data_IF_785067823468
#
_entry.id   IF_785067823468
#
_cell.length_a   1.000
_cell.length_b   1.000
_cell.length_c   1.000
_cell.angle_alpha   90.00
_cell.angle_beta   90.00
_cell.angle_gamma   90.00
#
_symmetry.space_group_name_H-M   'P 1'
#
loop_
_entity.id
_entity.type
_entity.pdbx_description
1 polymer ?
#
# COMPACT_ATOMS: atom_id res chain seq x y z
N UNK A 1 17.74 -11.29 24.95
CA UNK A 1 18.35 -10.43 24.43
C UNK A 1 18.28 -10.84 22.72
N UNK A 2 17.67 -10.59 22.11
CA UNK A 2 17.75 -11.32 20.39
C UNK A 2 18.96 -11.23 19.91
N UNK A 3 19.63 -12.05 19.75
CA UNK A 3 21.33 -12.12 19.32
C UNK A 3 22.08 -11.30 19.79
N UNK A 4 22.13 -10.64 20.78
CA UNK A 4 22.99 -9.36 21.87
C UNK A 4 22.51 -8.09 21.10
N UNK A 5 21.78 -7.35 19.75
CA UNK A 5 21.46 -6.67 19.64
C UNK A 5 21.29 -5.73 20.12
N UNK A 6 21.61 -4.70 20.26
CA UNK A 6 21.00 -3.03 20.69
C UNK A 6 19.95 -2.32 20.44
N UNK A 7 19.51 -1.29 21.22
CA UNK A 7 18.02 -1.08 20.89
C UNK A 7 17.72 -0.78 19.38
N UNK A 8 19.13 0.24 18.80
CA UNK A 8 19.08 1.04 17.51
C UNK A 8 18.87 0.01 16.56
N UNK A 9 20.06 -0.96 16.53
CA UNK A 9 19.79 -2.35 15.74
C UNK A 9 18.27 -2.93 15.31
N UNK A 10 17.60 -2.87 16.67
CA UNK A 10 16.12 -3.18 17.09
C UNK A 10 15.50 -2.21 16.21
N UNK A 11 15.50 -0.86 16.35
CA UNK A 11 14.80 -0.19 15.90
C UNK A 11 15.03 -0.37 13.69
N UNK A 12 16.01 -0.46 13.78
CA UNK A 12 16.35 -0.56 12.48
C UNK A 12 15.77 -1.84 11.47
N UNK A 13 15.74 -2.71 12.36
CA UNK A 13 15.10 -4.24 11.99
C UNK A 13 13.82 -3.82 11.69
N UNK A 14 12.99 -3.53 12.83
CA UNK A 14 11.66 -3.09 12.65
C UNK A 14 11.09 -2.49 11.67
N UNK A 15 12.03 -1.17 11.34
CA UNK A 15 11.90 -0.13 10.53
C UNK A 15 11.83 -1.01 9.01
N UNK A 16 13.00 -1.91 8.80
CA UNK A 16 13.37 -2.80 7.34
C UNK A 16 11.95 -3.46 7.42
N UNK A 17 11.69 -4.30 8.75
CA UNK A 17 10.24 -5.27 8.22
C UNK A 17 9.26 -4.00 8.09
N UNK A 18 8.55 -3.42 8.57
CA UNK A 18 7.60 -2.24 8.47
C UNK A 18 7.67 -1.92 7.02
N UNK A 19 8.75 -1.49 6.42
CA UNK A 19 8.69 -0.97 5.02
C UNK A 19 8.29 -1.88 4.04
N UNK A 20 8.67 -2.77 4.30
CA UNK A 20 8.75 -4.16 3.65
C UNK A 20 7.00 -4.67 3.42
N UNK A 21 6.37 -4.78 4.63
CA UNK A 21 4.84 -4.23 4.67
C UNK A 21 4.43 -3.71 3.80
N UNK A 22 5.00 -2.24 3.61
CA UNK A 22 4.46 -1.30 3.44
C UNK A 22 4.43 -1.50 1.63
N UNK A 23 5.65 -2.33 1.21
CA UNK A 23 5.50 -2.77 -0.06
C UNK A 23 4.72 -3.60 -0.80
N UNK A 24 4.92 -4.85 -0.07
CA UNK A 24 3.67 -5.65 -0.23
C UNK A 24 2.13 -5.20 0.22
N UNK A 25 1.74 -4.20 0.95
CA UNK A 25 0.22 -3.61 0.95
C UNK A 25 -0.05 -3.25 -0.17
N UNK A 26 0.99 -2.09 -0.97
CA UNK A 26 0.95 -1.46 -2.29
C UNK A 26 0.75 -2.46 -3.42
N UNK A 27 1.32 -3.15 -3.00
CA UNK A 27 1.56 -4.33 -4.33
C UNK A 27 -0.21 -5.32 -4.26
N UNK A 28 -0.47 -5.78 -3.06
CA UNK A 28 -1.99 -6.19 -2.97
C UNK A 28 -3.35 -5.28 -3.65
N UNK A 29 -2.81 -3.91 -3.61
CA UNK A 29 -3.91 -3.10 -4.15
C UNK A 29 -4.41 -3.46 -6.03
N UNK A 30 -3.76 -4.36 -6.47
CA UNK A 30 -4.32 -5.25 -7.33
C UNK A 30 -5.65 -6.08 -7.43
N UNK A 31 -6.12 -6.41 -6.31
CA UNK A 31 -7.51 -6.57 -5.86
C UNK A 31 -8.30 -5.29 -6.11
N UNK A 32 -8.43 -3.93 -5.25
CA UNK A 32 -8.90 -2.88 -5.54
C UNK A 32 -9.09 -2.31 -6.73
N UNK A 33 -7.40 -1.92 -7.54
CA UNK A 33 -7.59 -1.78 -9.18
C UNK A 33 -8.49 -2.73 -9.92
N UNK A 34 -7.92 -3.89 -9.82
CA UNK A 34 -9.33 -5.12 -10.07
C UNK A 34 -10.63 -4.69 -10.21
N UNK A 35 -10.85 -4.54 -8.94
CA UNK A 35 -12.81 -3.89 -8.55
C UNK A 35 -13.20 -2.79 -9.49
N UNK A 36 -11.90 -1.53 -9.74
CA UNK A 36 -12.46 -0.38 -10.38
C UNK A 36 -12.43 -0.85 -11.82
N UNK A 37 -12.13 -2.08 -12.66
CA UNK A 37 -12.06 -2.35 -13.67
C UNK A 37 -13.07 -3.19 -14.36
N UNK A 38 -13.75 -3.92 -13.39
CA UNK A 38 -15.26 -4.78 -13.38
C UNK A 38 -15.80 -4.45 -14.94
N UNK A 39 -16.72 -3.40 -14.90
CA UNK A 39 -17.84 -3.07 -15.74
C UNK A 39 -17.37 -2.70 -17.05
N UNK A 40 -16.08 -1.97 -16.86
CA UNK A 40 -14.84 -1.90 -18.28
C UNK A 40 -14.46 -2.64 -18.98
N UNK A 41 -14.46 -3.83 -18.27
CA UNK A 41 -13.43 -5.14 -19.14
C UNK A 41 -14.34 -6.46 -19.44
N UNK A 42 -15.68 -6.70 -18.33
CA UNK A 42 -16.92 -7.45 -18.56
C UNK A 42 -18.09 -6.58 -19.97
N UNK A 43 -18.35 -7.68 -20.40
CA UNK A 43 -19.61 -7.57 -22.05
C UNK A 43 -20.85 -8.46 -21.47
N UNK A 44 -20.34 -8.96 -20.54
CA UNK A 44 -21.45 -9.74 -20.17
C UNK A 44 -21.89 -10.57 -18.47
N UNK A 45 -22.77 -10.94 -18.11
CA UNK A 45 -22.62 -10.94 -16.50
C UNK A 45 -21.88 -12.43 -16.08
N UNK A 46 -21.42 -13.48 -17.29
CA UNK A 46 -20.64 -14.14 -17.00
C UNK A 46 -19.57 -13.92 -17.06
N UNK A 47 -18.72 -12.64 -17.96
CA UNK A 47 -17.44 -12.24 -17.86
C UNK A 47 -16.97 -11.75 -16.60
N UNK A 48 -18.02 -10.79 -16.07
CA UNK A 48 -18.23 -10.22 -14.75
C UNK A 48 -18.18 -10.75 -13.54
N UNK A 49 -18.37 -12.20 -13.70
CA UNK A 49 -18.59 -12.72 -12.37
C UNK A 49 -16.94 -13.10 -12.46
N UNK A 50 -16.29 -13.81 -12.94
CA UNK A 50 -15.13 -14.38 -13.69
C UNK A 50 -14.02 -13.56 -13.13
N UNK A 51 -14.21 -12.18 -13.11
CA UNK A 51 -13.47 -10.71 -12.71
C UNK A 51 -13.35 -10.66 -11.37
N UNK A 52 -14.90 -10.45 -10.64
CA UNK A 52 -15.07 -10.63 -9.42
C UNK A 52 -14.87 -11.87 -8.47
N UNK A 53 -15.17 -13.14 -9.23
CA UNK A 53 -14.61 -14.45 -8.71
C UNK A 53 -13.04 -14.33 -8.75
N UNK A 54 -12.17 -13.79 -9.82
CA UNK A 54 -10.56 -14.20 -9.74
C UNK A 54 -10.01 -12.71 -8.36
N UNK A 55 -11.18 -11.60 -8.07
CA UNK A 55 -10.49 -11.26 -6.76
C UNK A 55 -11.07 -11.69 -5.66
N UNK A 56 -12.60 -11.84 -5.49
CA UNK A 56 -12.40 -12.90 -4.74
C UNK A 56 -11.48 -13.56 -3.77
N UNK A 57 -10.67 -14.70 -4.86
CA UNK A 57 -9.83 -15.51 -4.10
C UNK A 57 -8.63 -14.80 -3.40
N UNK A 58 -8.58 -13.06 -3.21
CA UNK A 58 -7.36 -12.96 -3.09
C UNK A 58 -7.96 -12.06 -2.03
N UNK A 59 -8.83 -11.01 -1.99
CA UNK A 59 -9.37 -9.50 -1.50
C UNK A 59 -9.15 -10.03 0.29
N UNK A 60 -8.81 -11.03 0.73
CA UNK A 60 -8.78 -11.16 2.13
C UNK A 60 -7.67 -10.95 2.72
N UNK A 61 -6.30 -11.45 1.45
CA UNK A 61 -4.79 -10.88 1.82
C UNK A 61 -4.46 -9.88 1.59
N UNK A 62 -5.31 -8.64 1.33
CA UNK A 62 -4.93 -7.47 0.82
C UNK A 62 -5.12 -6.89 1.91
N UNK A 63 -6.59 -7.18 2.50
CA UNK A 63 -7.05 -6.92 3.87
C UNK A 63 -6.21 -6.65 5.06
N UNK A 64 -5.75 -8.11 5.19
CA UNK A 64 -4.78 -8.93 6.27
C UNK A 64 -3.51 -7.97 6.02
N UNK A 65 -2.75 -7.45 5.11
CA UNK A 65 -1.41 -6.73 4.52
C UNK A 65 -1.77 -5.50 5.41
N UNK A 66 -2.69 -5.14 5.03
CA UNK A 66 -3.39 -3.55 5.92
C UNK A 66 -3.24 -3.75 7.19
N UNK A 67 -4.08 -4.74 8.17
CA UNK A 67 -3.96 -4.60 9.06
C UNK A 67 -2.44 -5.54 9.65
N UNK A 68 -1.52 -6.01 9.30
CA UNK A 68 -0.54 -6.74 9.40
C UNK A 68 0.60 -5.52 9.38
N UNK A 69 0.33 -4.57 8.39
CA UNK A 69 0.85 -3.35 8.74
C UNK A 69 0.89 -2.61 9.83
N UNK A 70 -0.55 -1.94 10.07
CA UNK A 70 -0.77 -1.64 11.35
C UNK A 70 -0.64 -2.24 12.77
N UNK A 71 -0.58 -3.45 12.76
CA UNK A 71 -0.25 -4.22 13.94
C UNK A 71 1.02 -3.90 13.97
N UNK A 72 2.48 -4.09 13.12
CA UNK A 72 3.13 -4.38 13.19
C UNK A 72 4.27 -2.75 13.65
N UNK A 73 3.12 -1.87 12.73
CA UNK A 73 3.57 -0.13 13.46
C UNK A 73 3.13 -0.07 14.94
N UNK A 74 2.36 -0.67 15.21
CA UNK A 74 1.02 -0.98 16.81
C UNK A 74 2.42 -1.25 18.01
N UNK A 75 3.11 -2.36 17.51
CA UNK A 75 3.97 -3.18 18.58
C UNK A 75 5.26 -2.88 18.14
N UNK A 76 5.42 -2.09 16.97
CA UNK A 76 6.91 -1.92 16.96
C UNK A 76 7.22 -0.14 17.35
N UNK A 77 6.57 0.78 16.77
CA UNK A 77 6.51 1.61 17.08
C UNK A 77 5.22 2.34 17.21
N UNK A 78 4.52 2.70 18.92
CA UNK A 78 3.73 2.73 19.44
C UNK A 78 3.21 4.15 19.25
N UNK A 79 4.21 5.12 19.55
CA UNK A 79 3.62 6.87 19.31
C UNK A 79 3.27 6.91 17.85
N UNK A 80 4.07 5.96 16.92
CA UNK A 80 3.36 6.56 15.58
C UNK A 80 2.00 6.09 15.27
N UNK A 81 1.92 4.44 15.97
CA UNK A 81 0.64 4.11 15.61
C UNK A 81 -0.55 5.45 16.18
N UNK A 82 -0.37 5.72 17.67
CA UNK A 82 -1.33 6.75 18.65
C UNK A 82 -1.21 8.19 17.32
N UNK A 83 -0.44 8.11 16.79
CA UNK A 83 -0.30 9.28 16.17
C UNK A 83 -0.92 9.70 14.80
N UNK A 84 -0.61 8.31 14.21
CA UNK A 84 -1.25 8.19 12.66
C UNK A 84 -2.49 7.24 13.01
N UNK A 85 -2.49 6.63 13.17
CA UNK A 85 -4.00 5.55 13.47
C UNK A 85 -4.90 5.79 14.72
N UNK A 86 -4.93 6.19 15.51
CA UNK A 86 -5.41 6.85 16.56
C UNK A 86 -5.94 8.33 16.24
N UNK A 87 -4.94 9.08 16.35
CA UNK A 87 -4.95 11.17 15.98
C UNK A 87 -5.39 11.07 14.58
N UNK A 88 -5.36 10.57 13.67
CA UNK A 88 -5.74 10.95 12.10
C UNK A 88 -7.16 9.72 12.08
N UNK A 89 -7.64 9.77 13.19
CA UNK A 89 -8.90 8.77 13.03
C UNK A 89 -9.80 9.23 11.77
N UNK A 90 -10.16 10.61 11.87
CA UNK A 90 -11.27 10.59 10.15
C UNK A 90 -11.02 9.76 9.14
N UNK A 91 -9.71 10.03 8.84
CA UNK A 91 -8.71 9.46 7.17
C UNK A 91 -9.26 8.24 7.57
N UNK A 92 -8.70 7.49 8.55
CA UNK A 92 -8.12 6.13 8.94
C UNK A 92 -9.65 5.05 8.79
N UNK A 93 -10.94 5.89 9.42
CA UNK A 93 -12.38 5.30 9.42
C UNK A 93 -12.76 5.58 8.38
N UNK A 94 -12.11 6.44 7.49
CA UNK A 94 -13.24 6.11 5.99
C UNK A 94 -12.51 5.54 5.40
N UNK A 95 -11.23 5.05 5.35
CA UNK A 95 -10.56 3.98 4.77
C UNK A 95 -10.99 2.57 5.14
N UNK A 96 -11.19 2.26 6.52
CA UNK A 96 -11.59 1.23 6.88
C UNK A 96 -13.34 1.30 6.65
N UNK A 97 -14.07 1.71 6.59
CA UNK A 97 -15.39 2.24 5.89
C UNK A 97 -15.59 1.49 4.03
N UNK A 98 -14.02 2.18 3.87
CA UNK A 98 -14.16 1.06 2.22
C UNK A 98 -13.91 0.15 2.11
N UNK A 99 -12.94 -0.78 3.18
CA UNK A 99 -12.61 -1.94 3.56
C UNK A 99 -13.70 -2.63 3.86
N UNK A 100 -14.92 -2.07 4.63
CA UNK A 100 -16.35 -2.81 5.30
C UNK A 100 -17.23 -3.03 4.00
N UNK A 101 -17.02 -2.08 3.10
CA UNK A 101 -17.73 -2.58 1.95
C UNK A 101 -17.37 -3.25 1.02
N UNK A 102 -16.06 -3.36 1.09
CA UNK A 102 -15.30 -4.07 0.00
C UNK A 102 -15.72 -5.83 0.53
N UNK A 103 -15.75 -5.93 1.51
CA UNK A 103 -15.97 -6.88 2.61
C UNK A 103 -17.53 -7.93 2.35
N UNK A 104 -18.43 -7.05 2.51
CA UNK A 104 -20.18 -7.19 2.36
C UNK A 104 -19.61 -7.47 1.13
N UNK A 105 -19.28 -6.95 -0.09
CA UNK A 105 -19.26 -7.11 -1.09
C UNK A 105 -19.13 -8.40 -1.93
N UNK A 106 -18.17 -9.02 -1.61
CA UNK A 106 -18.18 -9.94 -1.86
C UNK A 106 -18.70 -11.38 -1.19
N UNK A 107 -19.06 -10.91 0.35
CA UNK A 107 -19.92 -12.28 0.68
C UNK A 107 -21.25 -11.91 0.52
N UNK A 108 -21.80 -10.81 0.04
CA UNK A 108 -23.51 -10.66 -0.41
C UNK A 108 -23.85 -10.59 -1.65
N UNK A 109 -23.42 -9.97 -2.64
CA UNK A 109 -23.27 -9.83 -4.01
C UNK A 109 -24.10 -11.03 -4.63
N UNK A 110 -23.99 -12.40 -4.20
CA UNK A 110 -24.56 -13.17 -5.28
C UNK A 110 -25.50 -14.32 -4.34
N UNK A 111 -25.38 -13.66 -3.14
CA UNK A 111 -26.64 -14.86 -2.12
C UNK A 111 -27.85 -14.47 -2.72
N UNK A 112 -28.51 -15.35 -2.37
CA UNK A 112 -30.66 -15.25 -2.73
C UNK A 112 -30.83 -14.09 -1.52
N UNK A 113 -32.05 -13.55 -2.01
CA UNK A 113 -32.70 -12.68 -1.35
C UNK A 113 -31.81 -11.30 -0.96
N UNK A 114 -30.27 -10.90 -1.25
CA UNK A 114 -29.88 -10.03 -0.93
C UNK A 114 -30.80 -8.45 -1.25
N UNK A 115 -30.61 -7.84 -0.17
CA UNK A 115 -31.92 -6.82 0.04
C UNK A 115 -31.39 -5.47 -0.89
N UNK A 116 -30.41 -5.22 -1.46
CA UNK A 116 -29.56 -4.32 -2.51
C UNK A 116 -29.45 -4.58 -3.62
N UNK A 117 -29.35 -5.91 -4.01
CA UNK A 117 -29.12 -6.15 -5.00
C UNK A 117 -27.36 -6.59 -5.67
N UNK A 118 -27.23 -6.96 -6.52
CA UNK A 118 -26.07 -7.19 -7.38
C UNK A 118 -25.21 -5.66 -7.48
N UNK A 119 -25.77 -5.08 -7.71
CA UNK A 119 -25.16 -4.03 -8.87
C UNK A 119 -24.35 -2.96 -7.38
N UNK A 120 -24.73 -2.80 -6.47
CA UNK A 120 -25.65 -1.76 -5.37
C UNK A 120 -24.27 -2.47 -4.62
N UNK A 121 -24.07 -3.77 -4.89
CA UNK A 121 -22.69 -4.41 -4.34
C UNK A 121 -21.33 -4.40 -4.64
N UNK A 122 -21.59 -4.43 -6.25
CA UNK A 122 -20.68 -3.93 -7.47
C UNK A 122 -19.84 -2.22 -7.65
N UNK A 123 -20.97 -1.69 -6.75
CA UNK A 123 -20.56 -0.24 -6.78
C UNK A 123 -20.12 -0.18 -5.51
N UNK A 124 -20.12 -0.59 -4.35
CA UNK A 124 -19.33 -0.50 -3.38
C UNK A 124 -17.72 -1.16 -3.31
N UNK A 125 -18.14 -2.37 -4.28
CA UNK A 125 -16.63 -2.63 -4.86
C UNK A 125 -15.72 -1.58 -5.34
N UNK A 126 -16.15 -0.56 -6.46
CA UNK A 126 -15.93 0.07 -6.95
C UNK A 126 -15.18 1.46 -5.89
N UNK A 127 -16.13 1.39 -5.18
CA UNK A 127 -15.81 2.55 -4.06
C UNK A 127 -14.49 2.51 -2.90
N UNK A 128 -14.22 1.22 -3.01
CA UNK A 128 -12.99 0.72 -1.99
C UNK A 128 -11.77 0.75 -3.09
N UNK A 129 -12.38 0.15 -4.24
CA UNK A 129 -10.95 0.29 -5.42
C UNK A 129 -10.51 1.84 -5.65
N UNK A 130 -11.01 2.76 -5.32
CA UNK A 130 -10.81 4.11 -5.96
C UNK A 130 -10.63 4.70 -4.76
N UNK A 131 -11.44 5.01 -4.00
CA UNK A 131 -11.48 5.82 -2.75
C UNK A 131 -10.64 5.36 -1.56
N UNK A 132 -10.85 4.08 -1.37
CA UNK A 132 -9.84 3.09 -0.33
C UNK A 132 -8.20 3.21 -0.61
N UNK A 133 -7.82 3.00 -1.83
CA UNK A 133 -6.66 3.24 -2.09
C UNK A 133 -6.08 4.61 -2.66
N UNK A 134 -6.88 5.40 -3.20
CA UNK A 134 -6.73 7.01 -3.22
C UNK A 134 -6.36 7.38 -1.66
N UNK A 135 -7.10 7.61 -0.77
CA UNK A 135 -6.83 7.49 0.70
C UNK A 135 -5.89 7.04 1.71
N UNK A 136 -5.48 5.23 0.68
CA UNK A 136 -3.97 5.09 1.43
C UNK A 136 -2.84 5.69 0.98
N UNK A 137 -3.15 6.51 -0.37
CA UNK A 137 -1.93 6.78 -0.87
C UNK A 137 -2.33 8.34 -0.37
N UNK A 138 -2.73 9.27 -0.10
CA UNK A 138 -2.83 10.38 0.80
C UNK A 138 -2.35 10.24 2.42
N UNK A 139 -2.54 9.28 2.59
CA UNK A 139 -2.00 8.81 4.25
C UNK A 139 -0.66 8.55 4.02
N UNK A 140 -0.24 8.05 3.05
CA UNK A 140 1.27 7.25 2.56
C UNK A 140 1.90 8.57 2.51
N UNK A 141 1.46 9.69 1.87
CA UNK A 141 1.82 10.88 1.28
C UNK A 141 2.51 11.51 2.32
N UNK A 142 1.67 11.87 3.61
CA UNK A 142 1.75 12.71 4.84
C UNK A 142 3.45 12.16 5.77
N UNK A 143 4.18 11.08 5.47
CA UNK A 143 5.05 10.63 5.50
C UNK A 143 6.36 11.49 4.86
N UNK A 144 6.02 12.24 3.70
CA UNK A 144 6.24 13.28 3.22
C UNK A 144 6.29 14.61 3.46
N UNK A 145 5.29 14.85 3.36
CA UNK A 145 4.12 16.36 3.70
C UNK A 145 3.98 16.73 4.88
N UNK A 146 4.10 15.91 5.90
CA UNK A 146 3.50 16.02 7.49
C UNK A 146 2.29 16.36 7.62
N UNK A 147 2.30 16.17 8.40
CA UNK A 147 0.73 16.23 9.80
C UNK A 147 0.68 17.49 10.54
N UNK A 148 -0.61 17.38 11.10
CA UNK A 148 -1.14 18.53 11.67
C UNK A 148 -0.78 18.24 13.40
N UNK A 149 0.15 17.89 13.88
CA UNK A 149 -0.14 17.49 15.40
C UNK A 149 0.94 17.63 16.40
N UNK A 150 0.71 17.62 17.53
CA UNK A 150 1.66 18.41 18.49
C UNK A 150 2.02 17.19 19.66
N UNK A 151 2.95 16.72 20.41
CA UNK A 151 3.34 15.87 21.27
C UNK A 151 3.08 16.74 22.70
N UNK A 152 2.32 16.32 23.71
CA UNK A 152 3.21 16.83 24.95
C UNK A 152 3.89 16.69 25.83
N UNK A 153 4.49 17.25 26.79
CA UNK A 153 5.44 16.45 27.51
C UNK A 153 5.39 15.04 28.02
N UNK A 154 4.05 14.04 28.17
CA UNK A 154 4.18 13.08 28.38
C UNK A 154 3.58 12.43 27.22
N UNK A 155 4.15 12.85 26.01
CA UNK A 155 3.75 12.52 24.87
C UNK A 155 2.59 12.06 24.26
N UNK A 156 1.66 12.43 24.85
CA UNK A 156 0.26 12.63 24.03
C UNK A 156 0.07 13.37 22.92
N UNK A 157 -0.50 12.83 22.15
CA UNK A 157 -0.84 13.35 20.58
C UNK A 157 -1.81 14.54 20.71
N UNK A 158 -2.06 15.54 20.16
CA UNK A 158 -2.91 16.71 20.01
C UNK A 158 -2.93 16.68 19.14
N UNK A 159 -4.00 17.01 18.38
CA UNK A 159 -4.45 17.33 16.93
C UNK A 159 -4.82 18.38 16.62
N UNK A 160 -4.22 19.38 16.07
CA UNK A 160 -4.75 20.90 15.89
C UNK A 160 -6.02 21.38 15.17
N UNK A 161 -5.75 20.17 14.21
CA UNK A 161 -7.23 20.44 12.88
C UNK A 161 -7.90 19.55 13.25
N UNK A 162 -9.28 20.31 13.65
CA UNK A 162 -10.58 19.30 13.77
C UNK A 162 -11.34 18.05 12.84
N UNK A 163 -10.51 18.25 11.16
CA UNK A 163 -10.81 17.08 10.40
C UNK A 163 -10.07 15.79 10.92
N UNK A 164 -8.71 16.19 11.64
CA UNK A 164 -8.42 15.00 12.66
C UNK A 164 -8.00 13.61 11.27
N UNK A 165 -6.66 13.96 10.27
CA UNK A 165 -6.38 13.49 9.15
C UNK A 165 -6.64 13.85 7.58
N UNK A 166 -8.03 13.93 7.56
CA UNK A 166 -8.95 14.53 6.37
C UNK A 166 -8.39 15.99 5.99
N UNK A 167 -7.59 16.61 6.40
CA UNK A 167 -7.08 18.00 6.59
C UNK A 167 -5.99 17.49 5.46
N UNK A 168 -5.34 16.50 5.37
CA UNK A 168 -4.61 15.91 4.21
C UNK A 168 -5.12 16.24 3.01
N UNK A 169 -6.18 16.02 2.70
CA UNK A 169 -6.50 16.26 1.59
C UNK A 169 -6.70 17.77 1.00
N UNK A 170 -6.14 18.85 1.59
CA UNK A 170 -6.35 20.43 1.42
C UNK A 170 -4.46 20.04 0.99
N UNK A 171 -3.52 19.10 1.20
CA UNK A 171 -2.17 19.39 0.45
C UNK A 171 -2.08 19.22 -1.56
N UNK A 172 -1.97 19.78 -2.18
CA UNK A 172 -1.70 18.99 -3.48
C UNK A 172 -0.92 18.00 -4.01
N UNK A 173 0.05 18.07 -3.03
CA UNK A 173 1.19 16.71 -2.76
C UNK A 173 0.67 15.62 -2.74
N UNK A 174 -0.10 15.30 -1.96
CA UNK A 174 -0.98 14.10 -1.47
C UNK A 174 -2.25 13.47 -2.51
N UNK A 175 -2.41 14.36 -3.06
CA UNK A 175 -2.81 13.76 -4.89
C UNK A 175 -2.62 13.56 -5.38
N UNK A 176 -0.90 13.88 -5.87
CA UNK A 176 -0.19 12.99 -6.70
C UNK A 176 -0.15 11.17 -6.14
N UNK A 177 0.11 11.66 -5.34
CA UNK A 177 0.85 9.90 -4.62
C UNK A 177 -0.80 9.35 -4.83
N UNK A 178 -1.75 9.79 -4.32
CA UNK A 178 -3.19 9.19 -3.88
C UNK A 178 -3.83 8.84 -5.34
N UNK A 179 -3.54 9.42 -6.52
CA UNK A 179 -3.93 9.08 -8.32
C UNK A 179 -2.63 8.28 -8.69
N UNK A 180 -1.64 8.71 -8.55
CA UNK A 180 -0.96 7.56 -9.07
C UNK A 180 -0.74 6.12 -8.24
N UNK A 181 -1.40 5.79 -7.16
CA UNK A 181 -1.55 4.34 -6.65
C UNK A 181 -2.97 4.14 -6.75
N UNK A 182 -4.15 4.41 -6.94
CA UNK A 182 -5.43 4.91 -8.15
C UNK A 182 -4.80 4.01 -9.24
N UNK A 183 -4.06 4.59 -10.42
CA UNK A 183 -3.63 4.06 -11.55
C UNK A 183 -2.78 2.75 -11.78
N UNK A 184 -1.85 2.59 -10.81
CA UNK A 184 -0.49 1.56 -10.70
C UNK A 184 -1.52 0.55 -9.89
N UNK A 185 -2.60 0.95 -8.79
CA UNK A 185 -3.54 -0.94 -8.71
C UNK A 185 -4.21 -0.96 -9.57
N UNK A 186 -4.79 -0.31 -10.55
CA UNK A 186 -5.47 -0.54 -12.27
C UNK A 186 -4.66 -1.45 -12.63
N UNK A 187 -3.16 -0.81 -12.91
CA UNK A 187 -2.25 -1.67 -13.74
C UNK A 187 -2.14 -3.16 -13.36
N UNK A 188 -2.10 -3.15 -12.05
CA UNK A 188 -1.55 -4.55 -11.11
C UNK A 188 -2.67 -5.02 -11.51
N UNK A 189 -4.38 -4.63 -11.26
CA UNK A 189 -5.47 -5.63 -11.56
C UNK A 189 -5.42 -6.09 -12.98
N UNK A 190 -5.13 -5.20 -13.82
CA UNK A 190 -5.76 -6.02 -15.02
C UNK A 190 -4.34 -6.95 -15.48
N UNK A 191 -2.84 -6.50 -15.22
CA UNK A 191 -1.92 -7.33 -14.86
C UNK A 191 -2.42 -9.07 -14.44
N UNK A 192 -2.98 -9.13 -13.42
CA UNK A 192 -3.49 -10.38 -12.50
C UNK A 192 -4.41 -10.91 -13.10
N UNK A 193 -5.26 -10.13 -14.07
CA UNK A 193 -6.79 -10.63 -14.57
C UNK A 193 -6.06 -11.55 -16.37
N UNK A 194 -4.71 -10.83 -16.39
CA UNK A 194 -3.90 -11.63 -17.75
C UNK A 194 -3.74 -12.59 -16.91
N UNK A 195 -2.95 -12.63 -16.21
CA UNK A 195 -2.31 -13.95 -15.46
C UNK A 195 -3.70 -15.16 -14.98
N UNK A 196 -4.58 -14.54 -14.31
CA UNK A 196 -5.58 -15.65 -13.93
C UNK A 196 -6.64 -16.25 -14.56
N UNK A 197 -7.35 -15.45 -15.67
CA UNK A 197 -8.21 -15.65 -16.37
C UNK A 197 -7.75 -16.21 -17.62
N UNK A 198 -7.98 -17.06 -18.22
CA UNK A 198 -8.42 -18.18 -19.03
C UNK A 198 -9.06 -17.49 -20.42
N UNK A 199 -9.30 -16.23 -20.82
CA UNK A 199 -10.07 -15.53 -21.98
C UNK A 199 -9.57 -14.44 -22.49
N UNK A 200 -8.80 -14.82 -24.00
CA UNK A 200 -8.69 -14.14 -25.06
C UNK A 200 -8.82 -12.31 -25.17
N UNK A 201 -10.50 -12.21 -25.26
CA UNK A 201 -11.10 -11.36 -25.34
C UNK A 201 -10.86 -10.39 -23.89
N UNK A 202 -11.10 -10.79 -22.69
CA UNK A 202 -10.83 -10.00 -21.72
C UNK A 202 -9.17 -9.50 -21.40
N UNK A 203 -8.38 -10.76 -21.75
CA UNK A 203 -6.63 -10.35 -22.14
C UNK A 203 -6.81 -8.85 -22.54
N UNK A 204 -6.85 -9.03 -24.16
CA UNK A 204 -7.32 -7.80 -24.89
C UNK A 204 -7.30 -6.28 -24.38
N UNK A 205 -8.52 -6.52 -23.78
CA UNK A 205 -9.37 -5.16 -22.87
C UNK A 205 -8.34 -4.66 -21.71
N UNK A 206 -7.74 -5.93 -21.09
CA UNK A 206 -6.75 -5.71 -19.68
C UNK A 206 -5.42 -4.72 -20.43
N UNK A 207 -5.19 -5.37 -21.54
CA UNK A 207 -3.55 -4.31 -22.60
C UNK A 207 -4.40 -3.35 -23.02
N UNK A 208 -5.04 -2.69 -23.16
CA UNK A 208 -6.16 -1.84 -23.17
C UNK A 208 -6.13 -0.71 -21.89
N UNK A 209 -6.32 -1.53 -20.96
CA UNK A 209 -6.71 -0.91 -19.54
C UNK A 209 -5.35 -0.41 -19.20
N UNK A 210 -3.95 -1.15 -19.67
CA UNK A 210 -2.67 -1.47 -18.83
C UNK A 210 -2.28 0.00 -19.24
N UNK A 211 -2.27 0.22 -20.60
CA UNK A 211 -1.92 1.31 -21.62
C UNK A 211 -2.34 2.15 -21.34
N UNK A 212 -3.40 2.85 -21.28
CA UNK A 212 -4.29 4.13 -20.48
C UNK A 212 -4.11 4.10 -19.11
N UNK A 213 -4.05 3.22 -18.21
CA UNK A 213 -3.51 3.76 -16.93
C UNK A 213 -2.15 3.80 -16.72
N UNK A 214 -0.94 3.30 -17.44
CA UNK A 214 0.09 3.60 -17.34
C UNK A 214 0.54 5.10 -18.01
N UNK A 215 -0.27 5.57 -18.99
CA UNK A 215 -0.40 7.01 -19.43
C UNK A 215 -0.45 7.53 -18.31
N UNK A 216 -1.23 6.97 -17.70
CA UNK A 216 -2.35 8.34 -16.38
C UNK A 216 -1.28 8.03 -14.51
N UNK A 217 -0.64 7.00 -15.06
CA UNK A 217 0.55 7.08 -13.88
C UNK A 217 1.47 7.69 -13.72
N UNK A 218 2.37 7.39 -15.00
CA UNK A 218 3.69 8.44 -14.93
C UNK A 218 3.79 9.40 -14.88
N UNK A 219 2.98 10.50 -15.40
CA UNK A 219 2.85 11.88 -14.82
C UNK A 219 2.78 11.54 -13.32
N UNK A 220 1.78 12.12 -12.99
CA UNK A 220 1.57 11.62 -11.43
C UNK A 220 2.65 11.29 -10.48
N UNK A 221 3.12 9.45 -10.39
CA UNK A 221 4.13 9.49 -9.86
C UNK A 221 5.24 9.68 -10.49
N UNK A 222 5.86 10.67 -11.59
CA UNK A 222 7.13 11.34 -11.63
C UNK A 222 7.01 12.82 -11.01
N UNK A 223 5.70 13.46 -11.05
CA UNK A 223 5.36 14.70 -10.66
C UNK A 223 5.55 14.75 -8.68
N UNK A 224 5.22 13.41 -8.39
CA UNK A 224 4.91 13.17 -7.16
C UNK A 224 7.20 12.90 -6.60
N UNK A 225 7.51 12.51 -7.40
CA UNK A 225 8.95 12.19 -7.22
C UNK A 225 9.61 13.54 -7.10
N UNK A 226 9.59 13.99 -8.06
CA UNK A 226 10.37 15.52 -8.86
C UNK A 226 9.85 15.98 -7.09
N UNK A 227 8.51 15.94 -6.96
CA UNK A 227 8.33 17.17 -5.70
C UNK A 227 8.76 16.64 -4.55
N UNK A 228 8.95 15.81 -4.00
CA UNK A 228 9.48 15.37 -2.98
C UNK A 228 11.06 15.38 -2.76
N UNK A 229 11.38 15.40 -4.07
CA UNK A 229 13.07 16.05 -3.97
C UNK A 229 13.35 16.80 -4.27
N UNK A 230 12.81 17.89 -4.54
CA UNK A 230 12.99 19.54 -4.50
C UNK A 230 12.12 20.32 -3.70
N UNK A 231 11.39 19.53 -2.79
CA UNK A 231 10.84 20.42 -1.27
C UNK A 231 11.97 20.61 -0.43
N UNK A 232 11.55 21.30 0.90
CA UNK A 232 12.19 21.09 1.85
C UNK A 232 10.95 20.28 2.84
N UNK A 233 12.31 19.46 2.90
CA UNK A 233 12.03 18.60 4.02
C UNK A 233 12.20 18.43 5.40
N UNK A 234 12.15 17.64 6.66
CA UNK A 234 12.47 17.81 8.11
C UNK A 234 13.51 17.08 8.31
N UNK A 235 14.95 17.22 8.52
CA UNK A 235 15.82 16.79 8.47
C UNK A 235 16.38 17.01 10.30
N UNK A 236 16.95 15.76 10.71
CA UNK A 236 17.21 15.87 12.16
C UNK A 236 18.50 15.48 11.86
N UNK A 237 19.33 16.80 13.02
CA UNK A 237 20.71 16.53 12.87
C UNK A 237 21.10 15.71 14.05
N UNK A 238 22.65 15.64 14.14
CA UNK A 238 23.44 15.31 15.17
C UNK A 238 22.79 15.22 16.46
N UNK A 239 22.48 16.54 17.41
CA UNK A 239 21.31 17.01 18.07
C UNK A 239 20.03 16.55 18.74
N UNK A 240 19.56 15.33 17.13
CA UNK A 240 18.10 15.29 17.48
C UNK A 240 17.02 16.51 17.48
N UNK A 241 17.31 17.45 16.75
CA UNK A 241 16.25 18.70 16.55
C UNK A 241 16.18 18.70 15.28
N UNK A 242 14.86 18.79 14.99
CA UNK A 242 14.01 18.75 13.61
C UNK A 242 13.74 20.04 12.83
N UNK A 243 14.53 20.35 11.78
CA UNK A 243 15.05 21.35 10.92
C UNK A 243 14.32 21.14 9.88
N UNK A 244 14.08 22.41 9.18
CA UNK A 244 13.56 21.98 7.27
C UNK A 244 15.06 22.24 6.78
N UNK A 245 15.18 21.28 6.16
CA UNK A 245 16.21 21.34 4.86
C UNK A 245 15.83 21.18 3.47
N UNK A 246 16.40 21.93 2.35
CA UNK A 246 16.23 21.61 1.59
C UNK A 246 17.05 20.38 0.68
N UNK A 247 15.97 19.81 -0.49
CA UNK A 247 16.40 18.52 -1.09
C UNK A 247 16.17 17.38 -0.16
N UNK A 248 16.08 17.16 1.17
CA UNK A 248 16.75 16.10 2.01
C UNK A 248 16.68 14.76 1.98
N UNK A 249 15.17 14.66 1.54
CA UNK A 249 15.01 13.30 0.57
C UNK A 249 15.70 12.64 -0.65
N UNK A 250 16.16 13.82 -1.34
CA UNK A 250 17.17 13.48 -2.69
C UNK A 250 18.17 13.46 -2.33
N UNK A 251 18.74 14.09 -0.95
CA UNK A 251 20.34 13.80 -0.68
C UNK A 251 20.48 12.54 0.61
N UNK A 252 19.21 11.73 1.03
CA UNK A 252 19.13 10.81 1.48
C UNK A 252 19.34 9.69 0.46
N UNK A 253 18.57 9.42 -0.65
CA UNK A 253 19.36 8.84 -1.76
C UNK A 253 20.38 8.82 -1.98
N UNK A 254 21.06 10.02 -1.87
CA UNK A 254 22.94 10.67 -2.76
C UNK A 254 23.67 9.61 -1.51
N UNK A 255 23.47 9.91 -0.21
CA UNK A 255 23.92 9.82 0.78
C UNK A 255 24.22 8.21 1.27
N UNK A 256 22.97 7.19 0.82
CA UNK A 256 22.77 5.46 1.09
C UNK A 256 22.74 4.89 -0.10
N UNK A 257 24.05 5.08 -1.11
CA UNK A 257 23.58 4.71 -2.81
C UNK A 257 22.94 3.47 -2.60
N UNK A 258 22.95 2.59 -2.08
CA UNK A 258 22.28 1.09 -1.67
C UNK A 258 20.80 1.97 -2.18
N UNK A 259 20.09 2.66 -1.41
CA UNK A 259 18.92 3.20 -1.66
C UNK A 259 18.38 3.50 -3.02
N UNK A 260 19.36 4.26 -3.39
CA UNK A 260 19.00 4.80 -5.17
C UNK A 260 19.29 3.38 -5.75
N UNK A 261 20.25 2.92 -5.78
CA UNK A 261 20.21 1.46 -6.50
C UNK A 261 18.72 0.86 -6.74
N UNK A 262 18.35 0.52 -5.13
CA UNK A 262 17.43 -0.48 -5.25
C UNK A 262 15.86 -0.01 -5.98
N UNK A 263 15.79 1.71 -5.16
CA UNK A 263 14.56 2.53 -6.16
C UNK A 263 14.79 2.02 -7.44
N UNK A 264 15.96 2.72 -8.34
CA UNK A 264 16.18 2.48 -9.79
C UNK A 264 15.92 1.14 -10.31
N UNK A 265 16.45 0.27 -9.57
CA UNK A 265 16.16 -1.50 -10.03
C UNK A 265 14.66 -1.27 -10.14
N UNK A 266 14.00 -1.19 -8.52
CA UNK A 266 12.14 -1.43 -8.82
C UNK A 266 11.61 -0.50 -9.30
N UNK A 267 12.08 0.47 -10.06
CA UNK A 267 11.52 1.49 -11.43
C UNK A 267 11.50 0.51 -12.15
N UNK A 268 12.55 0.17 -12.86
CA UNK A 268 13.18 -0.39 -14.31
C UNK A 268 12.22 -1.73 -14.10
N UNK A 269 12.33 -2.43 -12.87
CA UNK A 269 11.55 -3.68 -12.96
C UNK A 269 9.63 -3.48 -12.90
N UNK A 270 9.08 -2.39 -13.01
CA UNK A 270 7.86 -1.41 -12.80
C UNK A 270 7.84 -1.31 -14.70
N UNK A 271 8.50 -0.68 -15.29
CA UNK A 271 8.73 -0.59 -16.42
C UNK A 271 8.54 -1.78 -17.25
N UNK A 272 9.61 -2.52 -17.04
CA UNK A 272 9.50 -4.22 -17.34
C UNK A 272 8.62 -4.78 -17.57
N UNK A 273 8.07 -5.24 -15.94
CA UNK A 273 6.33 -5.84 -15.82
C UNK A 273 5.54 -4.58 -16.75
N UNK A 274 5.03 -3.54 -16.95
CA UNK A 274 4.43 -3.20 -17.40
C UNK A 274 4.51 -3.32 -19.05
N UNK A 275 5.65 -3.57 -19.84
CA UNK A 275 5.77 -4.01 -21.00
C UNK A 275 5.68 -5.29 -21.39
N UNK A 276 5.97 -6.09 -20.50
CA UNK A 276 5.56 -7.61 -20.36
C UNK A 276 4.20 -8.27 -20.28
N UNK A 277 3.24 -7.18 -19.32
CA UNK A 277 1.74 -7.25 -19.55
C UNK A 277 1.28 -6.75 -20.46
N UNK A 278 1.65 -5.47 -21.06
CA UNK A 278 1.19 -4.90 -22.55
C UNK A 278 1.37 -6.47 -23.60
N UNK A 279 2.66 -6.90 -23.64
CA UNK A 279 2.31 -8.53 -24.25
C UNK A 279 2.19 -9.63 -24.51
N UNK A 280 1.07 -9.43 -23.21
CA UNK A 280 0.00 -10.88 -22.29
C UNK A 280 0.66 -11.69 -22.04
N UNK A 281 2.01 -11.05 -21.41
CA UNK A 281 2.67 -12.07 -20.57
C UNK A 281 1.96 -12.14 -19.29
N UNK A 282 1.55 -13.96 -19.11
CA UNK A 282 1.07 -14.04 -17.98
C UNK A 282 1.29 -13.88 -16.29
N UNK A 283 3.29 -13.80 -16.53
CA UNK A 283 4.06 -13.76 -15.38
C UNK A 283 4.19 -11.95 -14.99
N UNK A 284 4.01 -11.26 -16.28
CA UNK A 284 4.13 -10.03 -15.66
C UNK A 284 3.51 -9.09 -14.58
N UNK A 285 2.80 -9.61 -13.97
CA UNK A 285 2.01 -9.06 -12.24
C UNK A 285 3.38 -9.53 -11.50
N UNK A 286 4.01 -10.56 -11.43
CA UNK A 286 5.05 -11.04 -10.31
C UNK A 286 6.34 -9.96 -10.86
N UNK A 287 6.59 -9.81 -11.72
CA UNK A 287 7.61 -8.74 -12.02
C UNK A 287 7.39 -7.14 -12.08
N UNK A 288 6.15 -6.86 -11.97
CA UNK A 288 5.65 -5.51 -11.73
C UNK A 288 5.43 -5.77 -9.95
N UNK A 289 5.17 -6.65 -9.70
CA UNK A 289 5.05 -6.71 -8.13
C UNK A 289 5.84 -6.72 -7.27
N UNK A 290 7.17 -7.37 -7.45
CA UNK A 290 8.82 -7.14 -7.37
C UNK A 290 9.29 -5.82 -7.32
N UNK A 291 9.10 -4.90 -8.83
CA UNK A 291 9.25 -3.59 -8.62
C UNK A 291 8.64 -2.52 -7.86
N UNK A 292 7.32 -2.92 -8.12
CA UNK A 292 6.14 -1.82 -6.49
C UNK A 292 6.83 -2.00 -5.31
N UNK A 293 7.33 -3.44 -4.52
CA UNK A 293 7.38 -4.13 -3.42
C UNK A 293 8.97 -2.91 -3.44
N UNK A 294 10.05 -3.18 -4.29
CA UNK A 294 11.19 -2.47 -4.41
C UNK A 294 11.30 -0.92 -4.18
N UNK A 295 10.32 -0.41 -5.01
CA UNK A 295 9.81 1.23 -5.03
C UNK A 295 9.88 1.87 -3.41
N UNK A 296 8.21 0.99 -3.35
CA UNK A 296 7.74 1.57 -1.96
C UNK A 296 8.83 1.44 -0.93
N UNK A 297 9.13 0.00 -0.71
CA UNK A 297 10.79 -0.40 0.44
C UNK A 297 11.74 0.71 0.48
N UNK A 298 11.85 0.90 -0.58
CA UNK A 298 12.88 2.17 -0.25
C UNK A 298 12.83 3.89 -0.66
N UNK A 299 11.21 4.02 -0.63
CA UNK A 299 10.76 5.13 -0.21
C UNK A 299 10.79 5.45 1.37
N UNK A 300 10.58 3.97 1.56
CA UNK A 300 10.10 3.70 3.43
C UNK A 300 11.28 3.79 4.42
N UNK A 301 12.29 2.78 3.68
CA UNK A 301 13.69 3.54 4.04
C UNK A 301 14.42 4.62 4.47
N UNK A 302 14.19 5.47 3.02
CA UNK A 302 15.15 6.30 2.48
C UNK A 302 14.12 7.78 3.81
N UNK A 303 13.08 7.06 4.07
CA UNK A 303 12.72 8.15 5.52
C UNK A 303 12.86 7.91 6.69
N UNK A 304 12.82 6.43 6.92
CA UNK A 304 13.49 6.28 8.59
C UNK A 304 15.21 5.78 8.87
N UNK A 305 15.85 5.29 8.11
CA UNK A 305 17.30 5.16 8.20
C UNK A 305 18.14 6.62 7.29
N UNK A 306 17.74 7.70 6.55
CA UNK A 306 17.94 8.85 6.44
C UNK A 306 17.95 10.02 7.82
N UNK A 307 18.27 10.69 6.92
CA UNK A 307 18.67 12.28 7.89
C UNK A 307 17.44 13.08 7.97
N UNK A 308 16.15 12.07 8.26
CA UNK A 308 15.24 12.50 8.44
C UNK A 308 13.82 12.06 9.34
N UNK A 309 13.05 12.64 9.56
CA UNK A 309 11.37 12.19 10.52
C UNK A 309 10.53 11.04 9.59
N UNK A 310 10.48 10.51 9.81
CA UNK A 310 9.39 9.48 9.01
C UNK A 310 8.26 9.64 9.12
N UNK A 311 7.67 10.32 10.66
CA UNK A 311 6.47 10.79 10.20
C UNK A 311 6.31 12.13 10.93
N UNK A 312 6.57 13.51 10.35
CA UNK A 312 6.54 14.96 10.84
C UNK A 312 5.56 15.58 10.91
N UNK A 313 5.81 16.27 12.10
CA UNK A 313 4.66 17.60 12.33
C UNK A 313 5.09 18.86 11.71
N UNK A 314 4.40 19.66 11.06
CA UNK A 314 4.29 20.82 10.79
C UNK A 314 3.63 21.66 11.57
N UNK A 315 2.75 20.96 12.39
CA UNK A 315 2.52 22.22 13.35
C UNK A 315 3.84 22.61 14.57
N UNK A 316 4.49 21.64 14.91
CA UNK A 316 5.87 21.48 16.41
C UNK A 316 6.94 20.88 15.60
N UNK A 317 7.94 21.17 14.80
CA UNK A 317 8.78 20.37 14.34
C UNK A 317 9.17 19.48 15.14
N UNK A 318 9.39 20.00 16.48
CA UNK A 318 10.41 18.69 17.62
C UNK A 318 9.28 18.00 17.95
N UNK A 319 7.99 17.58 17.77
CA UNK A 319 7.21 16.52 18.14
C UNK A 319 6.86 15.55 16.46
N UNK A 320 7.93 15.68 16.29
CA UNK A 320 8.04 15.21 14.15
C UNK A 320 9.00 14.10 15.10
N UNK A 321 8.66 12.53 14.71
CA UNK A 321 8.55 11.15 14.86
C UNK A 321 9.90 10.55 14.08
N UNK A 322 10.82 10.40 15.21
CA UNK A 322 11.73 9.43 14.59
C UNK A 322 11.53 8.16 14.93
N UNK A 323 12.72 7.47 14.67
CA UNK A 323 13.03 5.86 14.79
C UNK A 323 13.16 5.37 16.58
N UNK A 324 13.67 6.34 16.80
CA UNK A 324 14.32 6.89 18.42
C UNK A 324 13.36 7.27 19.06
N UNK A 325 12.48 8.34 19.19
CA UNK A 325 11.55 8.83 19.76
C UNK A 325 10.14 8.02 19.38
N UNK A 326 9.45 7.32 18.09
CA UNK A 326 8.52 6.58 18.43
C UNK A 326 8.54 5.56 18.58
N UNK A 327 9.80 4.49 18.93
CA UNK A 327 9.51 2.92 18.84
C UNK A 327 9.18 2.91 19.97
N UNK A 328 9.42 1.09 20.86
CA UNK A 328 8.59 0.43 21.67
C UNK A 328 9.77 0.44 22.44
N UNK A 329 9.58 -0.56 24.04
CA UNK A 329 10.92 -0.49 24.57
C UNK A 329 12.11 -1.45 24.25
N UNK A 330 13.29 -2.00 24.24
CA UNK A 330 14.11 -3.05 23.96
C UNK A 330 13.64 -3.96 24.54
N UNK A 331 12.73 -4.47 25.66
CA UNK A 331 11.89 -5.87 25.73
C UNK A 331 11.07 -5.44 24.82
N UNK A 332 9.68 -5.25 24.43
CA UNK A 332 8.89 -5.32 23.78
C UNK A 332 9.95 -6.12 21.91
N UNK A 333 10.80 -5.02 21.83
CA UNK A 333 11.35 -5.06 20.14
C UNK A 333 11.97 -6.16 20.44
N UNK A 334 12.70 -6.57 21.29
CA UNK A 334 13.46 -8.06 21.38
C UNK A 334 12.05 -9.10 21.63
N UNK A 335 11.43 -9.14 22.03
CA UNK A 335 10.66 -10.21 22.12
C UNK A 335 10.02 -10.63 20.78
N UNK A 336 9.12 -9.46 20.17
CA UNK A 336 8.97 -9.41 19.10
C UNK A 336 9.83 -9.98 17.98
N UNK A 337 11.12 -9.49 17.92
CA UNK A 337 11.73 -10.02 16.79
C UNK A 337 12.45 -11.45 16.60
N UNK A 338 12.27 -12.42 17.98
CA UNK A 338 11.69 -13.56 18.17
C UNK A 338 10.98 -14.24 17.45
N UNK A 339 9.70 -13.53 17.61
CA UNK A 339 8.26 -13.82 16.76
C UNK A 339 8.38 -13.90 15.02
N UNK A 340 9.02 -12.49 15.24
CA UNK A 340 9.58 -12.69 13.63
C UNK A 340 10.05 -13.56 12.83
N UNK A 341 10.87 -14.44 13.41
CA UNK A 341 11.56 -15.66 13.25
C UNK A 341 10.65 -16.45 12.55
N UNK A 342 9.59 -16.45 12.88
CA UNK A 342 8.67 -17.46 12.28
C UNK A 342 7.61 -16.46 11.09
N UNK A 343 8.31 -15.61 10.22
CA UNK A 343 7.61 -14.65 8.92
C UNK A 343 8.06 -15.29 7.91
N UNK A 344 9.16 -16.21 7.98
CA UNK A 344 9.41 -17.10 6.49
C UNK A 344 8.31 -18.36 6.36
N UNK A 345 8.37 -19.01 7.07
CA UNK A 345 7.08 -19.61 7.55
C UNK A 345 5.64 -19.25 7.36
N UNK A 346 5.46 -18.03 7.96
CA UNK A 346 4.09 -17.72 6.79
C UNK A 346 4.16 -17.43 5.56
N UNK A 347 4.85 -16.61 5.36
CA UNK A 347 5.13 -16.68 3.81
C UNK A 347 5.27 -17.77 2.85
N UNK A 348 6.06 -18.59 3.03
CA UNK A 348 6.13 -20.36 2.64
C UNK A 348 4.61 -20.44 2.09
N UNK A 349 3.79 -20.66 3.25
CA UNK A 349 2.18 -20.91 3.64
C UNK A 349 1.71 -19.90 2.49
N UNK A 350 1.89 -18.48 2.50
CA UNK A 350 1.00 -17.41 1.41
C UNK A 350 1.06 -17.83 -0.09
N UNK A 351 2.73 -18.17 -0.24
CA UNK A 351 3.24 -18.43 -1.38
C UNK A 351 2.45 -19.99 -1.92
N UNK A 352 2.57 -20.80 -0.75
CA UNK A 352 1.92 -21.79 -1.51
C UNK A 352 0.50 -21.68 -1.68
N UNK A 353 -0.39 -21.36 -0.76
CA UNK A 353 -1.56 -20.69 -0.71
C UNK A 353 -2.16 -20.19 -2.46
N UNK A 354 -1.33 -19.47 -2.43
CA UNK A 354 -1.44 -18.74 -3.80
C UNK A 354 -1.21 -19.79 -5.06
N UNK A 355 -0.38 -20.04 -4.92
CA UNK A 355 0.07 -21.35 -6.23
C UNK A 355 -0.92 -22.23 -6.29
N UNK A 356 -1.62 -22.88 -5.32
CA UNK A 356 -2.74 -23.75 -5.08
C UNK A 356 -3.95 -23.26 -5.74
N UNK A 357 -4.66 -22.32 -5.13
CA UNK A 357 -5.62 -21.43 -5.71
C UNK A 357 -5.51 -20.84 -7.12
N UNK A 358 -4.09 -20.44 -7.62
CA UNK A 358 -3.90 -20.14 -9.19
C UNK A 358 -3.37 -21.42 -10.04
N UNK A 359 -3.16 -23.10 -9.46
CA UNK A 359 -3.12 -23.45 -10.41
C UNK A 359 -4.17 -24.12 -11.29
N UNK A 360 -5.81 -23.38 -11.35
CA UNK A 360 -6.53 -23.70 -12.08
C UNK A 360 -7.15 -22.06 -12.84
N UNK A 361 -6.70 -21.88 -13.75
CA UNK A 361 -7.12 -20.42 -14.44
C UNK A 361 -8.62 -20.58 -14.42
N UNK A 362 -9.41 -19.73 -14.02
CA UNK A 362 -10.80 -19.11 -13.90
C UNK A 362 -11.06 -19.27 -15.92
N UNK A 363 -12.32 -19.90 -16.02
CA UNK A 363 -12.84 -20.13 -16.95
C UNK A 363 -14.00 -19.94 -17.39
N UNK A 364 -14.73 -20.04 -18.29
CA UNK A 364 -16.78 -19.87 -18.85
C UNK A 364 -17.33 -21.16 -17.69
N UNK A 365 -16.55 -22.22 -18.57
CA UNK A 365 -17.31 -23.39 -18.02
C UNK A 365 -16.77 -23.58 -16.40
N UNK A 366 -15.82 -23.17 -15.93
CA UNK A 366 -16.18 -22.94 -14.11
C UNK A 366 -17.15 -22.38 -13.27
N UNK A 367 -17.29 -20.97 -14.14
CA UNK A 367 -18.09 -20.54 -13.59
C UNK A 367 -19.90 -20.81 -14.14
N UNK A 368 -20.00 -22.11 -14.96
CA UNK A 368 -21.40 -22.36 -14.84
C UNK A 368 -21.65 -23.55 -13.94
N UNK A 369 -20.55 -24.36 -13.95
CA UNK A 369 -20.39 -25.71 -12.88
C UNK A 369 -20.05 -25.48 -11.36
N UNK A 370 -20.42 -24.44 -10.91
CA UNK A 370 -19.29 -24.11 -9.53
C UNK A 370 -20.42 -23.96 -8.58
N UNK A 371 -20.68 -24.02 -7.40
CA UNK A 371 -21.51 -23.95 -6.44
C UNK A 371 -21.23 -22.71 -5.68
N UNK A 372 -20.14 -22.84 -5.39
CA UNK A 372 -19.51 -21.39 -4.78
C UNK A 372 -18.86 -19.88 -5.46
N UNK A 373 -19.39 -19.17 -5.92
CA UNK A 373 -18.81 -18.31 -6.90
C UNK A 373 -19.10 -16.43 -5.98
N UNK A 374 -18.15 -16.13 -6.15
CA UNK A 374 -18.27 -14.41 -5.39
C UNK A 374 -19.35 -13.50 -5.85
#
# INVERSE_FOLDING_TARGET
MFFGLELSHLQIYWWVIISLLGGFLVFMFFVQGGQTLIDELSKSEVEKTMLVNSLGRKWELGFTTLVMFGGAAFAAFPLFYSTSFGGAYWAWLSILFCFILQAISYEYRKKDNNLYGSKTYEFFLKINGFLGVFLIGIALSSFFSGSHFKLSEYNFVLWDHPLRGLELLFNPLNYLLGFALVFLSRILGAAYFVNNIKDDEIKMRCVCKIYINTFLFLPFFIAFIVWIFLKDGFFIDEQKIVSMKSNIYLLNFLNYPLFLIFFILGVLLVLAGIFQALKKCTKAIFTLGIGVILVVFNLFLSIGLGDSSFYPSISHLQSSLTLENASSSYYTLSVMSYVSLLIPFVLIYIIYSWRAMDKVKITKEEISNSDHIY
#
